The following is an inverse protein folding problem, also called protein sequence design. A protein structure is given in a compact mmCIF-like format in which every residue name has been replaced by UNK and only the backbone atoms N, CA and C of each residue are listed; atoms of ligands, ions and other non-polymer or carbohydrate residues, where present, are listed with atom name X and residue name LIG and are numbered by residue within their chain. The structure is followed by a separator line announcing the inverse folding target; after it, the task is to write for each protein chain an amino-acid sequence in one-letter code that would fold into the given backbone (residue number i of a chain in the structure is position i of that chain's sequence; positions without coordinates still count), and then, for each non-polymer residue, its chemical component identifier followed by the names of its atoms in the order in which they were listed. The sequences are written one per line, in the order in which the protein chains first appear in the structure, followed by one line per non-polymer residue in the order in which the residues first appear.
data_IF_629601306590
#
_entry.id   IF_629601306590
#
_cell.length_a   1.000
_cell.length_b   1.000
_cell.length_c   1.000
_cell.angle_alpha   90.00
_cell.angle_beta   90.00
_cell.angle_gamma   90.00
#
_symmetry.space_group_name_H-M   'P 1'
#
loop_
_entity.id
_entity.type
_entity.pdbx_description
1 polymer ?
#
# COMPACT_ATOMS: atom_id res chain seq x y z
N UNK A 1 -2.65 13.25 -23.62
CA UNK A 1 -3.62 13.16 -22.08
C UNK A 1 -3.23 13.35 -21.46
N UNK A 2 -3.97 14.48 -20.23
CA UNK A 2 -3.59 15.24 -19.39
C UNK A 2 -3.55 14.77 -18.16
N UNK A 3 -4.52 13.78 -18.45
CA UNK A 3 -4.82 13.39 -16.34
C UNK A 3 -5.47 11.74 -16.80
N UNK A 4 -5.33 11.02 -15.68
CA UNK A 4 -6.33 9.65 -15.43
C UNK A 4 -6.66 9.67 -14.06
N UNK A 5 -8.06 8.97 -14.33
CA UNK A 5 -9.13 8.82 -13.39
C UNK A 5 -8.89 7.77 -12.60
N UNK A 6 -9.16 7.25 -11.48
CA UNK A 6 -9.03 6.06 -10.82
C UNK A 6 -10.64 6.45 -9.96
N UNK A 7 -11.30 4.84 -10.26
CA UNK A 7 -12.67 4.53 -9.25
C UNK A 7 -12.25 3.94 -8.83
N UNK A 8 -12.86 3.65 -7.29
CA UNK A 8 -12.39 2.08 -6.99
C UNK A 8 -13.42 1.47 -7.01
N UNK A 9 -14.76 1.27 -7.64
CA UNK A 9 -15.61 0.65 -7.53
C UNK A 9 -15.25 0.33 -9.19
N UNK A 10 -14.55 0.57 -10.18
CA UNK A 10 -14.41 0.20 -11.18
C UNK A 10 -13.15 -0.16 -11.66
N UNK A 11 -12.38 -0.67 -10.27
CA UNK A 11 -10.99 -0.71 -10.83
C UNK A 11 -10.29 -2.26 -10.68
N UNK A 12 -9.37 -2.79 -11.77
CA UNK A 12 -9.36 -3.42 -12.59
C UNK A 12 -8.13 -4.65 -11.63
N UNK A 13 -8.26 -4.84 -10.38
CA UNK A 13 -7.36 -5.46 -9.64
C UNK A 13 -6.84 -6.92 -10.46
N UNK A 14 -5.43 -6.50 -9.75
CA UNK A 14 -4.57 -7.51 -10.56
C UNK A 14 -3.52 -8.17 -9.36
N UNK A 15 -3.75 -9.45 -9.13
CA UNK A 15 -2.73 -10.05 -7.74
C UNK A 15 -0.94 -9.58 -7.94
N UNK A 16 -0.87 -9.15 -6.83
CA UNK A 16 0.65 -8.42 -5.93
C UNK A 16 1.55 -9.66 -6.15
N UNK A 17 2.42 -10.03 -6.64
CA UNK A 17 2.99 -11.19 -6.27
C UNK A 17 4.35 -11.03 -4.93
N UNK A 18 4.28 -11.85 -4.27
CA UNK A 18 5.28 -11.34 -3.10
C UNK A 18 6.55 -11.56 -3.74
N UNK A 19 7.23 -10.12 -3.13
CA UNK A 19 8.51 -9.52 -3.44
C UNK A 19 9.99 -10.60 -3.47
N UNK A 20 9.65 -11.29 -1.76
CA UNK A 20 10.37 -12.30 -1.91
C UNK A 20 9.96 -13.85 -2.08
N UNK A 21 8.83 -14.08 -2.68
CA UNK A 21 8.55 -15.00 -2.91
C UNK A 21 7.30 -15.32 -4.19
N UNK A 22 7.44 -15.23 -5.28
CA UNK A 22 6.51 -15.02 -5.97
C UNK A 22 5.44 -16.12 -6.33
N UNK A 23 5.49 -16.50 -5.63
CA UNK A 23 4.33 -18.48 -5.46
C UNK A 23 3.23 -17.77 -4.25
N UNK A 24 3.68 -16.68 -3.54
CA UNK A 24 2.93 -16.17 -2.55
C UNK A 24 2.11 -14.94 -2.86
N UNK A 25 1.10 -14.25 -2.48
CA UNK A 25 0.34 -13.10 -2.34
C UNK A 25 0.39 -12.23 -2.11
N UNK A 26 1.40 -11.30 -2.43
CA UNK A 26 1.00 -9.72 -1.55
C UNK A 26 -0.37 -8.63 -1.79
N UNK A 27 -1.66 -9.55 -2.06
CA UNK A 27 -2.69 -8.68 -2.30
C UNK A 27 -3.14 -8.39 -3.49
N UNK A 28 -3.74 -7.27 -3.81
CA UNK A 28 -4.02 -6.90 -5.70
C UNK A 28 -3.69 -5.54 -4.96
N UNK A 29 -3.62 -4.80 -6.70
CA UNK A 29 -3.18 -3.63 -7.03
C UNK A 29 -4.09 -3.28 -8.25
N UNK A 30 -4.31 -1.98 -8.60
CA UNK A 30 -4.73 -1.08 -9.75
C UNK A 30 -3.90 -0.25 -10.00
N UNK A 31 -3.42 0.19 -11.14
CA UNK A 31 -2.85 1.19 -11.29
C UNK A 31 -3.76 2.51 -12.03
N UNK A 32 -3.65 3.72 -10.98
CA UNK A 32 -4.54 4.59 -11.60
C UNK A 32 -3.54 5.50 -12.88
N UNK A 33 -2.40 5.79 -12.11
CA UNK A 33 -1.20 6.41 -13.53
C UNK A 33 -0.04 4.93 -12.74
N UNK A 34 0.35 4.59 -14.18
CA UNK A 34 1.64 3.64 -13.41
C UNK A 34 2.89 4.17 -13.16
N UNK A 35 3.40 4.03 -11.89
CA UNK A 35 4.44 4.14 -11.32
C UNK A 35 4.06 5.67 -10.73
N UNK A 36 2.79 5.17 -10.64
CA UNK A 36 2.56 7.23 -10.10
C UNK A 36 1.71 7.19 -8.35
N UNK A 37 0.40 6.18 -9.34
CA UNK A 37 -0.75 6.29 -8.35
C UNK A 37 -1.12 4.75 -8.22
N UNK A 38 -1.38 4.06 -7.48
CA UNK A 38 -2.48 3.27 -7.38
C UNK A 38 -3.45 2.65 -6.16
N UNK A 39 -4.03 1.87 -6.36
CA UNK A 39 -5.52 1.29 -5.58
C UNK A 39 -4.57 -0.39 -4.81
N UNK A 40 -4.45 -0.33 -3.45
CA UNK A 40 -3.83 -1.76 -2.94
C UNK A 40 -4.83 -2.18 -2.26
N UNK A 41 -5.31 -3.56 -2.04
CA UNK A 41 -5.79 -3.79 -1.29
C UNK A 41 -5.70 -5.42 -1.17
N UNK A 42 -5.88 -5.71 0.53
CA UNK A 42 -5.42 -6.99 0.60
C UNK A 42 -6.80 -7.60 1.86
N UNK A 43 -7.14 -8.74 2.01
CA UNK A 43 -7.87 -9.83 2.80
C UNK A 43 -7.26 -10.59 3.34
N UNK A 44 -8.11 -11.52 4.37
CA UNK A 44 -6.99 -12.68 5.25
C UNK A 44 -6.59 -13.58 4.50
N UNK A 45 -7.14 -13.77 2.80
CA UNK A 45 -7.78 -15.07 2.25
C UNK A 45 -5.99 -14.64 1.65
N UNK A 46 -5.61 -12.85 0.97
CA UNK A 46 -4.67 -12.86 -0.13
C UNK A 46 -3.46 -12.80 0.64
N UNK A 47 -3.41 -12.27 1.95
CA UNK A 47 -2.20 -12.17 2.64
C UNK A 47 -1.47 -12.42 4.09
N UNK A 48 -0.84 -12.27 4.91
CA UNK A 48 -0.43 -12.60 5.96
C UNK A 48 -1.25 -11.08 6.72
N UNK A 49 -1.78 -11.57 7.96
CA UNK A 49 -1.93 -10.41 9.18
C UNK A 49 -0.88 -9.16 9.48
N UNK A 50 0.52 -10.24 9.20
CA UNK A 50 1.66 -9.16 9.61
C UNK A 50 2.40 -9.41 8.60
N UNK A 51 3.18 -8.62 8.11
CA UNK A 51 4.40 -8.44 6.97
C UNK A 51 5.11 -7.13 6.55
N UNK A 52 6.91 -7.73 6.84
CA UNK A 52 7.32 -6.91 6.06
C UNK A 52 7.35 -5.84 4.79
N UNK A 53 7.19 -4.38 5.42
CA UNK A 53 6.70 -3.62 4.56
C UNK A 53 8.39 -2.32 4.10
N UNK A 54 9.39 -2.85 3.08
CA UNK A 54 10.01 -1.70 3.16
C UNK A 54 9.88 -0.46 2.23
N UNK A 55 9.89 0.74 2.68
CA UNK A 55 9.49 1.34 1.79
C UNK A 55 10.43 1.98 0.34
N UNK A 56 10.57 1.05 -0.50
CA UNK A 56 11.66 1.33 -1.69
C UNK A 56 11.92 2.48 -2.26
N UNK A 57 10.65 3.15 -2.00
CA UNK A 57 10.20 4.61 -2.71
C UNK A 57 9.29 5.30 -1.51
N UNK A 58 9.19 7.09 -1.62
CA UNK A 58 8.64 7.72 -1.29
C UNK A 58 7.77 7.47 -1.55
N UNK A 59 6.03 7.21 -0.35
CA UNK A 59 4.91 7.05 -0.34
C UNK A 59 4.05 7.92 0.60
N UNK A 60 2.81 7.94 -0.27
CA UNK A 60 1.71 9.01 -0.01
C UNK A 60 0.72 7.67 0.29
N UNK A 61 0.41 7.42 1.82
CA UNK A 61 -0.88 6.66 1.55
C UNK A 61 -2.46 7.07 2.07
N UNK A 62 -3.37 7.04 1.80
CA UNK A 62 -5.00 6.84 2.28
C UNK A 62 -5.12 5.68 2.49
N UNK A 63 -5.57 5.77 3.36
CA UNK A 63 -6.36 4.56 4.11
C UNK A 63 -8.25 4.76 3.32
N UNK A 64 -8.39 3.68 2.65
CA UNK A 64 -9.75 3.59 2.23
C UNK A 64 -10.59 2.88 2.95
N UNK A 65 -10.31 1.76 3.43
CA UNK A 65 -10.54 0.50 3.83
C UNK A 65 -10.04 0.01 4.85
N UNK A 66 -10.36 -0.50 6.54
CA UNK A 66 -9.86 -1.20 7.03
C UNK A 66 -8.81 -0.12 7.84
N UNK A 67 -7.63 -0.74 8.29
CA UNK A 67 -6.94 -0.03 9.10
C UNK A 67 -5.35 -0.56 8.82
N UNK A 68 -4.16 -0.02 9.65
CA UNK A 68 -2.75 -0.66 9.88
C UNK A 68 -2.09 0.25 10.68
N UNK A 69 -1.47 -0.53 11.13
CA UNK A 69 -0.65 -0.26 12.45
C UNK A 69 0.79 -0.87 11.93
N UNK A 70 1.80 0.77 11.72
CA UNK A 70 2.85 0.74 10.80
C UNK A 70 4.25 0.57 12.05
N UNK A 71 5.22 -0.20 12.23
CA UNK A 71 6.04 -0.10 13.13
C UNK A 71 7.50 0.48 12.46
N UNK A 72 7.93 1.62 13.10
CA UNK A 72 8.97 2.46 11.54
C UNK A 72 10.12 1.83 12.49
N UNK A 73 11.14 1.74 11.73
CA UNK A 73 12.77 1.58 11.99
C UNK A 73 13.64 1.71 13.57
N UNK A 74 12.29 3.08 14.20
CA UNK A 74 12.74 3.65 15.48
C UNK A 74 12.12 3.38 16.52
N UNK A 75 11.64 2.31 16.18
CA UNK A 75 10.53 1.85 17.46
C UNK A 75 9.29 2.11 17.63
N UNK A 76 8.79 3.00 17.02
CA UNK A 76 7.58 3.67 16.89
C UNK A 76 6.13 3.95 16.51
N UNK A 77 4.96 3.07 16.32
CA UNK A 77 4.22 2.71 15.88
C UNK A 77 3.18 3.72 15.33
N UNK A 78 2.90 3.71 14.24
CA UNK A 78 1.78 4.35 13.76
C UNK A 78 0.74 3.88 13.28
N UNK A 79 -0.75 4.49 13.81
CA UNK A 79 -1.89 3.75 13.27
C UNK A 79 -2.72 5.12 12.79
N UNK A 80 -2.90 3.89 10.97
CA UNK A 80 -3.36 4.74 9.99
C UNK A 80 -5.30 3.72 10.08
N UNK A 81 -6.19 5.10 10.05
CA UNK A 81 -7.56 3.75 9.68
C UNK A 81 -8.20 4.83 8.48
N UNK A 82 -9.71 4.48 8.21
CA UNK A 82 -10.10 5.00 7.67
C UNK A 82 -10.24 6.94 7.27
N UNK A 83 -9.84 7.01 6.57
CA UNK A 83 -9.54 8.89 6.25
C UNK A 83 -8.11 9.56 6.28
N UNK A 84 -7.15 8.33 7.23
CA UNK A 84 -6.07 8.86 7.36
C UNK A 84 -5.50 9.06 6.14
N UNK A 85 -4.30 9.79 6.24
CA UNK A 85 -3.13 10.03 5.51
C UNK A 85 -1.89 10.18 5.85
N UNK A 86 -1.24 9.56 5.39
CA UNK A 86 -0.06 9.22 6.16
C UNK A 86 1.41 9.86 5.00
N UNK A 87 2.80 10.01 4.76
CA UNK A 87 3.49 10.71 4.28
C UNK A 87 4.40 9.57 4.36
N UNK A 88 5.57 9.23 3.99
CA UNK A 88 6.83 8.43 4.38
C UNK A 88 7.84 8.44 3.53
N UNK A 89 9.12 8.46 4.28
CA UNK A 89 10.21 8.60 3.36
C UNK A 89 10.56 7.50 2.65
N UNK A 90 11.44 7.39 1.55
CA UNK A 90 11.60 6.12 1.16
C UNK A 90 13.26 5.59 2.29
N UNK A 91 13.82 4.07 1.91
CA UNK A 91 14.59 3.31 2.28
C UNK A 91 14.32 3.72 4.20
N UNK A 92 13.28 2.97 4.41
CA UNK A 92 12.44 2.62 5.65
C UNK A 92 12.22 1.18 5.96
N UNK A 93 12.75 0.22 6.55
CA UNK A 93 12.16 -0.71 6.82
C UNK A 93 11.39 -1.04 7.94
N UNK A 94 9.85 -1.35 7.42
CA UNK A 94 8.73 -0.68 8.42
C UNK A 94 8.12 -2.45 8.39
N UNK A 95 6.97 -2.72 9.41
CA UNK A 95 6.40 -3.71 10.10
C UNK A 95 4.72 -3.44 9.72
N UNK A 96 4.49 -3.77 9.25
CA UNK A 96 2.28 -3.47 8.92
C UNK A 96 2.00 -4.90 9.44
N UNK A 97 0.57 -3.90 10.44
CA UNK A 97 -0.27 -5.36 11.04
C UNK A 97 -1.59 -4.66 10.24
N UNK A 98 -2.09 -5.45 9.98
CA UNK A 98 -3.21 -5.27 9.16
C UNK A 98 -4.77 -5.41 10.00
N UNK A 99 -5.51 -4.75 9.57
CA UNK A 99 -7.21 -5.14 10.02
C UNK A 99 -8.04 -5.01 8.92
N UNK A 100 -8.11 -5.97 8.52
CA UNK A 100 -8.89 -6.69 7.15
C UNK A 100 -10.47 -6.47 7.14
N UNK A 101 -11.02 -6.58 5.99
CA UNK A 101 -10.10 -5.94 4.19
C UNK A 101 -9.49 -4.80 4.59
N UNK A 102 -8.43 -4.76 4.09
CA UNK A 102 -7.88 -3.38 4.14
C UNK A 102 -7.66 -2.91 2.47
N UNK A 103 -7.62 -1.62 2.30
CA UNK A 103 -7.74 -0.87 0.72
C UNK A 103 -7.35 0.30 1.46
N UNK A 104 -6.21 0.61 0.02
CA UNK A 104 -5.43 2.20 0.40
C UNK A 104 -5.07 2.66 -1.38
N UNK A 105 -5.15 3.85 -1.09
CA UNK A 105 -4.43 5.27 -2.16
C UNK A 105 -3.34 5.12 -2.16
N UNK A 106 -2.18 4.71 -3.09
CA UNK A 106 -1.09 4.80 -2.69
C UNK A 106 -0.24 5.71 -3.60
N UNK A 107 0.20 6.80 -3.28
CA UNK A 107 0.57 8.00 -4.46
C UNK A 107 2.18 7.79 -4.24
N UNK A 108 3.12 7.65 -5.39
CA UNK A 108 4.77 7.87 -5.40
C UNK A 108 4.86 9.50 -6.08
N UNK A 109 5.15 10.08 -4.89
CA UNK A 109 5.14 11.47 -5.30
C UNK A 109 6.50 12.07 -6.18
N UNK A 110 7.31 10.99 -5.95
CA UNK A 110 8.88 11.69 -6.63
C UNK A 110 9.45 10.34 -7.74
N UNK A 111 10.16 11.08 -8.43
CA UNK A 111 10.98 9.65 -9.70
C UNK A 111 12.28 10.00 -8.39
N UNK A 112 12.71 9.01 -8.14
CA UNK A 112 13.80 8.96 -7.41
C UNK A 112 15.06 8.54 -8.53
N UNK A 113 15.07 10.16 -8.53
CA UNK A 113 16.47 10.56 -9.61
C UNK A 113 17.92 10.25 -9.19
#
# INVERSE_FOLDING_TARGET
MTYDIGRLSEAQFQPFPHPADPSLSAGEFAWIREGKAQFWRGTEETMPKVAPYPFARAEIIHVLEGAVDIEMPDGQTIHLGVGDVGAFDRNQDTTWTFTFPFTKLAVFPEDDA
#
